data_IF_633236054134
#
_entry.id   IF_633236054134
#
_cell.length_a   1.000
_cell.length_b   1.000
_cell.length_c   1.000
_cell.angle_alpha   90.00
_cell.angle_beta   90.00
_cell.angle_gamma   90.00
#
_symmetry.space_group_name_H-M   'P 1'
#
loop_
_entity.id
_entity.type
_entity.pdbx_description
1 polymer ?
#
# COMPACT_ATOMS: atom_id res chain seq x y z
N UNK A 1 28.60 2.65 25.12
CA UNK A 1 27.03 3.15 25.94
C UNK A 1 27.29 4.49 25.55
N UNK A 2 28.37 5.48 25.98
CA UNK A 2 28.05 7.15 25.92
C UNK A 2 28.16 7.35 24.55
N UNK A 3 28.79 6.64 23.52
CA UNK A 3 28.93 6.95 22.04
C UNK A 3 27.50 7.14 20.95
N UNK A 4 26.64 6.20 21.66
CA UNK A 4 25.31 5.60 21.17
C UNK A 4 24.49 6.73 21.38
N UNK A 5 24.64 7.06 22.75
CA UNK A 5 23.33 7.98 23.46
C UNK A 5 23.71 9.17 22.48
N UNK A 6 24.56 9.78 22.56
CA UNK A 6 25.20 10.97 22.05
C UNK A 6 24.80 10.66 20.38
N UNK A 7 25.23 9.49 19.69
CA UNK A 7 25.09 9.82 18.40
C UNK A 7 23.40 9.73 18.11
N UNK A 8 22.38 9.15 18.93
CA UNK A 8 21.06 9.56 19.20
C UNK A 8 20.92 10.56 19.22
N UNK A 9 21.29 11.51 20.56
CA UNK A 9 20.71 12.84 20.67
C UNK A 9 21.39 13.68 19.28
N UNK A 10 22.03 13.57 18.77
CA UNK A 10 22.99 14.82 17.66
C UNK A 10 21.92 14.18 16.73
N UNK A 11 21.56 12.88 16.37
CA UNK A 11 20.72 13.19 15.42
C UNK A 11 19.06 13.06 15.60
N UNK A 12 18.20 13.13 16.69
CA UNK A 12 17.14 14.05 16.68
C UNK A 12 17.65 15.63 16.95
N UNK A 13 18.54 16.34 17.13
CA UNK A 13 18.93 17.54 16.49
C UNK A 13 18.66 17.93 15.50
N UNK A 14 19.57 16.96 14.49
CA UNK A 14 19.92 17.04 13.30
C UNK A 14 18.51 16.97 12.46
N UNK A 15 17.32 15.93 12.77
CA UNK A 15 16.06 15.67 12.22
C UNK A 15 15.41 17.02 12.61
N UNK A 16 15.16 17.60 13.44
CA UNK A 16 14.83 18.91 13.83
C UNK A 16 15.17 20.08 13.27
N UNK A 17 16.30 19.64 13.12
CA UNK A 17 17.32 20.89 12.03
C UNK A 17 16.75 21.05 10.57
N UNK A 18 16.43 20.09 9.91
CA UNK A 18 15.65 20.09 8.47
C UNK A 18 14.38 20.74 8.63
N UNK A 19 14.94 21.75 7.48
CA UNK A 19 13.23 22.81 7.55
C UNK A 19 13.03 23.06 5.57
N UNK A 20 14.44 22.65 4.97
CA UNK A 20 14.00 23.05 3.54
C UNK A 20 14.25 21.51 3.01
N UNK A 21 13.85 21.51 1.70
CA UNK A 21 13.93 19.98 0.92
C UNK A 21 15.44 19.60 0.79
N UNK A 22 16.37 20.75 0.66
CA UNK A 22 17.83 20.81 -0.04
C UNK A 22 18.19 20.19 1.56
N UNK A 23 17.62 20.74 2.56
CA UNK A 23 18.70 20.64 3.80
C UNK A 23 18.20 18.64 4.21
N UNK A 24 17.11 18.44 3.94
CA UNK A 24 16.54 16.93 4.37
C UNK A 24 17.33 16.56 3.44
N UNK A 25 17.29 16.68 2.15
CA UNK A 25 18.08 15.52 0.93
C UNK A 25 19.47 15.29 1.28
N UNK A 26 20.18 16.58 1.54
CA UNK A 26 21.67 16.84 2.10
C UNK A 26 21.83 15.34 3.14
N UNK A 27 20.83 15.98 4.32
CA UNK A 27 21.49 14.95 5.27
C UNK A 27 20.75 13.33 5.06
N UNK A 28 19.83 13.13 4.35
CA UNK A 28 19.50 11.82 3.58
C UNK A 28 20.29 11.16 2.90
N UNK A 29 20.95 11.83 2.11
CA UNK A 29 22.82 11.58 1.12
C UNK A 29 23.61 11.07 2.22
N UNK A 30 23.73 12.27 3.62
CA UNK A 30 24.61 11.58 4.55
C UNK A 30 24.47 10.05 5.20
N UNK A 31 23.12 9.87 5.89
CA UNK A 31 22.74 8.81 6.16
C UNK A 31 22.87 7.59 5.12
N UNK A 32 22.61 7.79 4.02
CA UNK A 32 22.73 6.71 3.36
C UNK A 32 24.12 6.50 3.09
N UNK A 33 24.94 7.14 3.14
CA UNK A 33 26.58 6.94 2.86
C UNK A 33 27.07 5.92 4.15
N UNK A 34 26.45 6.78 5.53
CA UNK A 34 26.51 5.75 6.64
C UNK A 34 26.14 4.29 6.78
N UNK A 35 24.69 4.18 5.81
CA UNK A 35 24.41 2.84 6.10
C UNK A 35 25.10 2.14 5.21
N UNK A 36 25.53 2.74 3.69
CA UNK A 36 26.00 1.62 3.11
C UNK A 36 27.76 1.34 3.68
N UNK A 37 28.71 2.12 4.41
CA UNK A 37 29.93 1.93 5.14
C UNK A 37 29.12 0.40 6.26
N UNK A 38 28.20 0.99 7.22
CA UNK A 38 28.04 0.54 8.51
C UNK A 38 27.23 -1.20 7.76
N UNK A 39 27.02 -1.56 6.92
CA UNK A 39 26.63 -2.65 6.12
C UNK A 39 28.05 -3.26 5.30
N UNK A 40 28.83 -2.41 5.06
CA UNK A 40 30.24 -2.90 4.21
C UNK A 40 31.47 -3.19 5.83
N UNK A 41 31.36 -2.18 6.74
CA UNK A 41 31.53 -2.79 7.55
C UNK A 41 31.16 -4.18 8.99
N UNK A 42 29.84 -4.57 8.49
CA UNK A 42 29.88 -5.60 9.21
C UNK A 42 29.08 -4.99 10.71
N UNK A 43 28.71 -3.55 11.06
CA UNK A 43 28.54 -3.38 11.86
C UNK A 43 27.15 -4.10 12.82
N UNK A 44 27.21 -3.55 14.33
CA UNK A 44 25.88 -4.29 14.71
C UNK A 44 24.72 -4.48 14.68
N UNK A 45 23.33 -5.31 14.96
CA UNK A 45 21.99 -4.56 14.09
C UNK A 45 21.55 -3.67 15.14
N UNK A 46 21.81 -2.70 16.34
CA UNK A 46 21.52 -1.87 16.75
C UNK A 46 21.80 -0.68 15.64
N UNK A 47 23.29 -0.16 15.83
CA UNK A 47 23.85 0.70 15.33
C UNK A 47 22.99 0.53 13.47
N UNK A 48 22.89 -0.28 13.02
CA UNK A 48 22.21 -0.72 11.88
C UNK A 48 20.45 -0.12 11.99
N UNK A 49 19.73 -0.28 13.03
CA UNK A 49 18.27 -0.09 13.27
C UNK A 49 18.58 1.17 13.77
N UNK A 50 19.26 1.91 14.10
CA UNK A 50 19.50 2.93 14.38
C UNK A 50 19.66 4.58 13.32
N UNK A 51 20.54 3.35 12.63
CA UNK A 51 20.88 4.73 10.44
C UNK A 51 19.49 4.51 10.29
N UNK A 52 19.08 3.27 9.91
CA UNK A 52 17.65 2.90 9.25
C UNK A 52 16.81 3.79 9.99
N UNK A 53 16.36 3.99 11.26
CA UNK A 53 15.50 4.77 11.64
C UNK A 53 15.53 5.83 11.19
N UNK A 54 16.41 6.92 11.46
CA UNK A 54 17.27 8.05 10.79
C UNK A 54 16.69 8.11 9.63
N UNK A 55 17.27 7.39 8.59
CA UNK A 55 16.77 7.45 7.31
C UNK A 55 15.19 7.61 6.90
N UNK A 56 14.60 6.76 7.57
CA UNK A 56 13.31 6.43 7.19
C UNK A 56 12.34 7.75 7.71
N UNK A 57 12.84 8.51 9.12
CA UNK A 57 12.61 9.94 9.64
C UNK A 57 12.77 10.98 8.71
N UNK A 58 13.93 10.63 8.00
CA UNK A 58 14.23 12.09 6.91
C UNK A 58 13.32 11.66 6.11
N UNK A 59 13.08 10.53 5.53
CA UNK A 59 12.18 10.58 4.03
C UNK A 59 10.84 10.73 4.59
N UNK A 60 9.84 10.10 5.36
CA UNK A 60 9.06 11.40 6.45
C UNK A 60 8.90 12.67 6.24
N UNK A 61 10.25 13.57 6.96
CA UNK A 61 10.05 15.00 7.21
C UNK A 61 10.18 15.74 5.33
N UNK A 62 10.96 15.01 4.90
CA UNK A 62 10.79 15.69 3.07
C UNK A 62 9.25 15.27 2.50
N UNK A 63 8.90 14.21 2.80
CA UNK A 63 7.53 13.93 2.69
C UNK A 63 6.77 14.93 3.09
N UNK A 64 6.15 15.77 4.26
CA UNK A 64 5.57 16.56 4.85
C UNK A 64 6.30 17.76 3.58
N UNK A 65 7.51 18.16 3.51
CA UNK A 65 8.41 19.30 2.90
C UNK A 65 7.61 19.28 1.20
N UNK A 66 7.46 18.43 0.80
CA UNK A 66 7.36 17.81 -0.29
C UNK A 66 5.89 18.28 -0.81
N UNK A 67 5.26 17.82 0.49
CA UNK A 67 3.56 18.22 0.18
C UNK A 67 3.55 19.52 0.02
N UNK A 68 3.94 20.30 1.03
CA UNK A 68 3.88 21.80 1.47
C UNK A 68 4.08 22.25 -0.11
N UNK A 69 5.33 22.05 -0.34
CA UNK A 69 5.64 23.00 -1.98
C UNK A 69 4.92 22.71 -2.72
N UNK A 70 4.07 21.08 -3.02
CA UNK A 70 3.05 21.17 -3.79
C UNK A 70 1.64 21.76 -3.64
N UNK A 71 1.02 21.95 -2.68
CA UNK A 71 -0.35 22.80 -2.14
C UNK A 71 0.45 24.10 -2.54
N UNK A 72 1.34 24.86 -2.10
CA UNK A 72 1.94 26.16 -2.45
C UNK A 72 1.66 26.52 -4.57
N UNK A 73 2.22 25.29 -4.75
CA UNK A 73 2.21 24.94 -6.54
C UNK A 73 0.82 25.46 -7.04
N UNK A 74 -0.43 24.25 -6.35
CA UNK A 74 -1.45 24.08 -6.98
C UNK A 74 -2.73 25.59 -6.69
N UNK A 75 -2.15 26.75 -6.54
CA UNK A 75 -2.76 28.09 -6.34
C UNK A 75 -2.58 28.69 -7.74
N UNK A 76 -2.06 28.00 -8.61
CA UNK A 76 -1.52 28.80 -9.92
C UNK A 76 -2.04 27.87 -11.46
N UNK A 77 -3.45 27.93 -11.86
CA UNK A 77 -3.97 27.35 -13.09
C UNK A 77 -2.95 27.34 -14.00
N UNK A 78 -2.70 26.48 -15.05
CA UNK A 78 -2.02 26.24 -15.93
C UNK A 78 -1.90 27.46 -16.96
N UNK A 79 -3.52 28.08 -16.98
CA UNK A 79 -3.16 29.53 -18.08
C UNK A 79 -3.49 30.94 -17.72
N UNK A 80 -2.69 30.72 -16.36
CA UNK A 80 -1.81 32.15 -15.86
C UNK A 80 -0.13 31.86 -15.75
N UNK A 81 0.30 30.73 -16.43
CA UNK A 81 1.38 30.93 -16.36
C UNK A 81 2.45 31.47 -17.36
N UNK A 82 2.32 32.87 -16.85
CA UNK A 82 3.16 33.85 -17.59
C UNK A 82 3.70 34.68 -16.45
N UNK A 83 4.70 34.02 -15.79
CA UNK A 83 6.12 34.74 -15.07
C UNK A 83 6.58 33.21 -14.99
N UNK A 84 8.01 33.84 -15.57
CA UNK A 84 9.22 33.26 -14.67
C UNK A 84 9.61 33.35 -12.96
N UNK A 85 8.67 32.59 -12.45
CA UNK A 85 8.99 32.27 -11.21
C UNK A 85 9.92 31.21 -10.66
N UNK A 86 11.28 31.95 -10.06
CA UNK A 86 12.40 31.17 -10.39
C UNK A 86 12.16 30.89 -8.68
N UNK A 87 11.03 30.71 -8.38
CA UNK A 87 10.80 29.64 -6.98
C UNK A 87 10.28 28.34 -7.39
N UNK A 88 9.70 27.92 -8.45
CA UNK A 88 9.11 26.70 -9.26
C UNK A 88 10.20 25.79 -9.28
N UNK A 89 10.86 25.03 -7.85
CA UNK A 89 11.43 24.18 -8.30
C UNK A 89 11.05 22.55 -8.44
N UNK A 90 11.60 22.28 -9.48
CA UNK A 90 11.25 20.79 -9.96
C UNK A 90 11.90 19.98 -8.42
N UNK A 91 11.14 18.47 -8.84
CA UNK A 91 11.57 17.23 -8.30
C UNK A 91 12.99 16.96 -9.02
N UNK A 92 13.23 17.34 -10.15
CA UNK A 92 14.84 17.18 -10.65
C UNK A 92 15.99 18.42 -10.20
N UNK A 93 15.07 19.53 -9.46
CA UNK A 93 16.42 19.51 -9.08
C UNK A 93 16.81 19.89 -7.36
N UNK A 94 16.02 18.89 -7.36
CA UNK A 94 16.54 18.18 -5.99
C UNK A 94 17.45 17.09 -6.00
N UNK A 95 17.46 16.29 -7.11
CA UNK A 95 17.74 15.32 -7.67
C UNK A 95 16.89 13.87 -6.97
N UNK A 96 15.50 14.19 -6.83
CA UNK A 96 15.01 13.21 -6.14
C UNK A 96 13.68 12.68 -7.38
N UNK A 97 14.11 11.43 -8.02
CA UNK A 97 12.94 10.70 -8.66
C UNK A 97 11.21 10.93 -8.46
N UNK A 98 10.00 10.40 -9.40
CA UNK A 98 8.65 10.63 -9.44
C UNK A 98 8.60 9.74 -7.51
N UNK A 99 9.12 8.29 -8.17
CA UNK A 99 9.24 7.42 -7.09
C UNK A 99 9.29 7.78 -5.81
N UNK A 100 10.62 8.13 -5.81
CA UNK A 100 11.05 8.62 -4.31
C UNK A 100 10.16 9.53 -3.80
N UNK A 101 9.28 10.81 -4.30
CA UNK A 101 8.92 11.81 -3.65
C UNK A 101 7.52 11.19 -3.23
N UNK A 102 7.05 10.48 -4.24
CA UNK A 102 5.64 9.57 -3.83
C UNK A 102 6.00 8.33 -2.44
N UNK A 103 6.73 8.13 -2.83
CA UNK A 103 7.49 7.35 -1.50
C UNK A 103 7.10 7.90 -0.01
N UNK A 104 7.61 9.37 -0.14
CA UNK A 104 8.51 10.32 0.77
C UNK A 104 7.46 10.40 1.45
N UNK A 105 5.85 11.36 0.18
CA UNK A 105 4.71 11.56 0.73
C UNK A 105 3.53 10.67 1.40
N UNK A 106 4.07 9.76 0.88
CA UNK A 106 3.07 8.44 1.61
C UNK A 106 3.51 8.11 3.05
N UNK A 107 5.48 7.76 3.11
CA UNK A 107 4.66 7.87 4.19
C UNK A 107 4.95 9.31 5.78
N UNK A 108 5.10 10.04 5.17
CA UNK A 108 4.66 11.27 5.49
C UNK A 108 3.05 11.31 6.08
N UNK A 109 2.02 10.96 5.55
CA UNK A 109 0.70 11.09 5.41
C UNK A 109 0.15 9.98 6.37
N UNK A 110 1.13 8.66 6.90
CA UNK A 110 0.82 7.84 7.93
C UNK A 110 0.35 9.09 9.48
N UNK A 111 -0.44 8.91 10.60
CA UNK A 111 -0.41 9.32 11.45
C UNK A 111 0.73 9.08 12.05
N UNK A 112 1.11 10.45 13.23
CA UNK A 112 2.52 9.88 13.89
C UNK A 112 2.36 9.10 14.70
N UNK A 113 1.49 8.56 15.69
CA UNK A 113 1.11 7.03 16.63
C UNK A 113 1.01 6.32 15.91
N UNK A 114 0.74 6.08 14.62
CA UNK A 114 0.61 4.46 13.54
C UNK A 114 2.22 4.42 12.96
N UNK A 115 2.78 5.71 12.85
CA UNK A 115 4.39 5.64 12.39
C UNK A 115 5.41 5.15 14.00
N UNK A 116 5.08 5.87 14.82
CA UNK A 116 5.96 5.74 16.25
C UNK A 116 5.76 4.04 16.75
N UNK A 117 4.55 3.51 16.42
CA UNK A 117 4.50 2.14 16.65
C UNK A 117 4.68 1.15 15.87
N UNK A 118 4.74 1.75 14.07
CA UNK A 118 5.46 0.71 13.42
C UNK A 118 6.90 0.87 13.87
N UNK A 119 7.69 1.76 14.10
CA UNK A 119 9.06 1.61 14.37
C UNK A 119 9.10 1.17 15.63
N UNK A 120 8.34 1.38 16.96
CA UNK A 120 8.51 0.32 17.89
C UNK A 120 8.01 -1.35 17.57
N UNK A 121 7.34 -1.61 16.73
CA UNK A 121 7.42 -2.71 16.71
C UNK A 121 8.55 -3.43 15.93
N UNK A 122 9.14 -3.07 14.75
CA UNK A 122 10.04 -3.04 14.18
C UNK A 122 11.29 -3.23 14.64
N UNK A 123 11.89 -2.61 15.73
CA UNK A 123 12.66 -2.80 16.77
C UNK A 123 12.57 -3.54 17.75
N UNK A 124 11.41 -4.01 18.10
CA UNK A 124 11.30 -5.61 19.14
C UNK A 124 11.20 -6.41 17.74
N UNK A 125 10.78 -6.63 16.58
CA UNK A 125 11.37 -7.42 16.03
C UNK A 125 12.55 -8.12 15.72
N UNK A 126 13.48 -6.85 15.46
CA UNK A 126 14.53 -6.99 14.76
C UNK A 126 15.36 -8.12 16.37
N UNK A 127 14.73 -8.59 17.21
CA UNK A 127 16.06 -9.54 17.91
C UNK A 127 15.59 -10.87 17.15
N UNK A 128 14.72 -10.59 16.07
CA UNK A 128 14.15 -12.14 15.15
C UNK A 128 14.67 -11.95 13.91
N UNK A 129 15.71 -10.94 13.66
CA UNK A 129 16.21 -10.74 12.65
C UNK A 129 15.65 -9.77 11.29
N UNK A 130 14.47 -8.71 11.56
CA UNK A 130 13.87 -8.24 10.77
C UNK A 130 14.25 -7.23 10.86
N UNK A 131 15.00 -6.12 9.58
CA UNK A 131 15.62 -5.06 9.70
C UNK A 131 14.68 -4.60 9.12
N UNK A 132 14.81 -2.82 10.08
CA UNK A 132 13.44 -1.64 10.01
C UNK A 132 14.00 -1.12 8.58
N UNK A 133 12.85 -1.20 7.26
CA UNK A 133 13.46 -0.97 6.23
C UNK A 133 12.20 0.38 5.84
N UNK A 134 12.21 0.85 4.37
CA UNK A 134 11.52 1.92 3.95
C UNK A 134 10.41 1.18 3.03
N UNK A 135 10.51 -0.32 3.18
CA UNK A 135 9.46 -0.97 2.59
C UNK A 135 8.22 -1.16 3.32
N UNK A 136 8.76 -1.53 4.79
CA UNK A 136 7.86 -1.81 5.66
C UNK A 136 7.19 -0.87 6.20
N UNK A 137 7.81 0.51 6.15
CA UNK A 137 7.15 1.30 6.79
C UNK A 137 6.25 2.41 5.67
N UNK A 138 6.39 1.90 4.24
CA UNK A 138 5.65 2.01 2.95
C UNK A 138 4.51 1.37 2.94
N UNK A 139 4.81 -0.07 3.73
CA UNK A 139 3.63 -0.84 3.39
C UNK A 139 2.40 -0.82 4.22
N UNK A 140 2.37 -0.25 5.63
CA UNK A 140 1.98 -0.35 6.93
C UNK A 140 1.32 1.65 6.23
N UNK A 141 2.09 2.19 5.88
CA UNK A 141 0.98 3.94 5.36
C UNK A 141 0.14 2.94 4.25
N UNK A 142 0.61 2.31 3.15
CA UNK A 142 -0.39 1.83 2.29
C UNK A 142 -1.70 1.11 2.74
N UNK A 143 -1.78 0.22 3.74
CA UNK A 143 -2.25 -0.40 4.87
C UNK A 143 -3.42 0.56 5.44
N UNK A 144 -2.70 1.41 6.42
CA UNK A 144 -3.63 2.61 6.87
C UNK A 144 -4.35 3.19 5.81
N UNK A 145 -4.00 3.78 4.72
CA UNK A 145 -4.69 4.19 3.49
C UNK A 145 -5.91 3.45 3.03
N UNK A 146 -5.68 2.23 3.00
CA UNK A 146 -6.47 1.53 2.34
C UNK A 146 -7.68 1.22 3.76
N UNK A 147 -7.21 1.07 4.92
CA UNK A 147 -7.94 1.10 6.04
C UNK A 147 -8.99 1.89 6.36
N UNK A 148 -8.30 3.50 6.24
CA UNK A 148 -9.10 4.62 6.73
C UNK A 148 -10.33 4.66 5.20
N UNK A 149 -9.45 4.33 3.75
CA UNK A 149 -10.52 4.33 3.19
C UNK A 149 -12.07 3.65 3.40
N UNK A 150 -12.02 2.58 3.82
CA UNK A 150 -12.98 1.63 3.86
C UNK A 150 -13.78 2.10 5.46
N UNK A 151 -13.12 2.40 6.10
CA UNK A 151 -13.83 3.51 7.39
C UNK A 151 -14.79 4.50 7.18
N UNK A 152 -14.13 5.02 5.90
CA UNK A 152 -14.67 6.49 5.63
C UNK A 152 -15.92 6.21 4.38
N UNK A 153 -15.73 4.52 4.02
CA UNK A 153 -16.66 4.41 2.77
C UNK A 153 -18.26 4.55 3.22
N UNK A 154 -18.93 5.14 2.55
CA UNK A 154 -20.33 5.66 2.30
C UNK A 154 -20.91 4.38 1.90
N UNK A 155 -21.98 3.86 2.45
CA UNK A 155 -23.00 2.51 2.48
C UNK A 155 -23.30 2.54 0.88
N UNK A 156 -23.53 2.08 -0.23
CA UNK A 156 -23.74 2.33 -0.95
C UNK A 156 -25.20 1.38 -1.50
N UNK A 157 -26.13 2.04 -2.62
CA UNK A 157 -27.21 0.83 -2.92
C UNK A 157 -26.79 -0.39 -2.79
N UNK A 158 -25.80 -0.54 -3.63
CA UNK A 158 -24.79 -1.71 -3.76
C UNK A 158 -24.40 -2.70 -2.51
N UNK A 159 -23.93 -1.62 -1.80
CA UNK A 159 -23.43 -2.77 -0.63
C UNK A 159 -24.59 -3.30 -0.20
N UNK A 160 -24.99 -2.38 0.07
CA UNK A 160 -26.42 -3.04 0.94
C UNK A 160 -26.85 -4.29 0.32
N UNK A 161 -27.62 -4.46 -0.57
CA UNK A 161 -27.81 -5.44 -1.60
C UNK A 161 -26.53 -6.71 -1.34
N UNK A 162 -25.46 -6.59 -1.50
CA UNK A 162 -24.13 -7.18 -1.55
C UNK A 162 -24.31 -7.89 -0.07
N UNK A 163 -24.42 -6.99 1.18
CA UNK A 163 -24.51 -7.41 2.63
C UNK A 163 -25.72 -8.18 2.62
N UNK A 164 -27.00 -7.97 2.09
CA UNK A 164 -28.13 -8.62 2.64
C UNK A 164 -28.38 -9.95 2.08
N UNK A 165 -27.75 -10.16 0.76
CA UNK A 165 -27.09 -11.77 0.46
C UNK A 165 -26.10 -12.54 0.82
N UNK A 166 -25.10 -11.65 1.53
CA UNK A 166 -24.00 -12.60 2.08
C UNK A 166 -24.89 -13.05 3.55
N UNK A 167 -26.11 -12.01 4.10
CA UNK A 167 -26.22 -12.68 5.58
C UNK A 167 -27.25 -13.51 5.61
N UNK A 168 -27.50 -13.86 4.19
CA UNK A 168 -28.31 -14.87 3.24
C UNK A 168 -27.69 -16.37 3.17
N UNK A 169 -26.50 -16.16 3.81
CA UNK A 169 -25.82 -17.31 3.40
C UNK A 169 -25.29 -17.39 1.74
N UNK A 170 -26.06 -16.28 0.90
CA UNK A 170 -25.23 -16.15 -0.59
C UNK A 170 -23.79 -15.84 -0.75
N UNK A 171 -22.88 -17.00 -2.09
CA UNK A 171 -21.73 -16.56 -2.59
C UNK A 171 -21.96 -15.29 -3.20
N UNK A 172 -21.36 -13.99 -3.01
CA UNK A 172 -21.60 -12.66 -3.46
C UNK A 172 -20.05 -12.65 -4.31
N UNK A 173 -20.23 -11.95 -5.17
CA UNK A 173 -18.68 -11.38 -5.97
C UNK A 173 -18.97 -9.34 -5.74
N UNK A 174 -17.60 -9.30 -5.18
CA UNK A 174 -17.74 -7.37 -4.97
C UNK A 174 -16.41 -6.82 -5.10
N UNK A 175 -16.29 -5.35 -5.75
CA UNK A 175 -15.61 -4.92 -6.59
C UNK A 175 -14.86 -4.56 -5.17
N UNK A 176 -13.34 -4.78 -4.96
CA UNK A 176 -12.19 -4.36 -3.96
C UNK A 176 -12.26 -2.69 -4.14
N UNK A 177 -12.73 -2.32 -4.82
CA UNK A 177 -12.85 -0.31 -4.73
C UNK A 177 -13.65 0.31 -4.93
N UNK A 178 -15.17 -0.24 -4.81
CA UNK A 178 -16.19 0.01 -4.84
C UNK A 178 -17.33 0.02 -4.30
N UNK A 179 -16.95 -1.55 -3.87
CA UNK A 179 -17.73 -2.24 -2.46
C UNK A 179 -17.56 -2.40 -0.87
N UNK A 180 -16.65 -1.46 -0.57
CA UNK A 180 -15.71 -1.42 0.37
C UNK A 180 -16.64 -1.21 1.71
N UNK A 181 -18.28 -0.93 1.43
CA UNK A 181 -18.76 -1.25 3.02
C UNK A 181 -19.25 -2.96 3.28
N UNK A 182 -19.21 -3.47 1.73
CA UNK A 182 -19.76 -4.83 1.77
C UNK A 182 -18.39 -5.49 2.36
N UNK A 183 -17.39 -5.13 1.51
CA UNK A 183 -15.91 -6.02 1.81
C UNK A 183 -16.18 -5.88 3.60
N UNK A 184 -16.02 -4.73 4.16
CA UNK A 184 -15.56 -4.42 5.54
C UNK A 184 -16.41 -5.63 6.30
N UNK A 185 -17.95 -5.40 5.97
CA UNK A 185 -18.63 -6.32 6.60
C UNK A 185 -18.23 -7.52 6.68
N UNK A 186 -18.04 -8.16 5.17
CA UNK A 186 -17.57 -9.92 5.10
C UNK A 186 -16.10 -9.95 5.49
N UNK A 187 -15.10 -8.98 5.76
CA UNK A 187 -13.62 -9.11 6.68
C UNK A 187 -14.04 -9.38 8.16
N UNK A 188 -14.92 -8.52 8.68
CA UNK A 188 -15.52 -8.55 10.34
C UNK A 188 -16.24 -9.99 10.43
N UNK A 189 -16.53 -10.76 9.94
CA UNK A 189 -17.10 -11.72 9.90
C UNK A 189 -16.51 -13.09 9.20
N UNK A 190 -15.12 -12.59 8.82
CA UNK A 190 -14.42 -13.50 8.45
C UNK A 190 -14.62 -14.58 6.98
N UNK A 191 -15.92 -13.87 6.64
CA UNK A 191 -16.17 -14.02 5.05
C UNK A 191 -15.70 -13.65 3.49
N UNK A 192 -14.53 -12.49 4.04
CA UNK A 192 -14.25 -12.08 2.39
C UNK A 192 -13.01 -13.68 2.19
N UNK A 193 -12.86 -12.97 0.94
CA UNK A 193 -11.71 -14.14 0.19
C UNK A 193 -11.14 -13.56 -1.52
N UNK A 194 -10.17 -12.39 -1.00
CA UNK A 194 -9.50 -12.43 -2.26
C UNK A 194 -9.09 -12.88 -3.41
N UNK A 195 -10.15 -12.81 -4.42
CA UNK A 195 -9.91 -13.12 -5.64
C UNK A 195 -9.10 -12.39 -7.26
N UNK A 196 -8.01 -11.51 -6.90
CA UNK A 196 -7.88 -10.92 -7.58
C UNK A 196 -6.35 -11.70 -8.36
N UNK A 197 -5.67 -11.47 -9.73
CA UNK A 197 -5.06 -11.73 -10.07
C UNK A 197 -3.40 -12.86 -9.54
N UNK A 198 -3.55 -12.00 -8.52
CA UNK A 198 -2.45 -12.83 -7.54
C UNK A 198 -2.94 -13.84 -6.51
N UNK A 199 -4.05 -14.22 -6.51
CA UNK A 199 -4.19 -15.08 -5.79
C UNK A 199 -4.88 -16.57 -5.94
N UNK A 200 -4.75 -17.32 -5.42
CA UNK A 200 -5.41 -18.43 -5.48
C UNK A 200 -6.69 -18.83 -6.64
N UNK A 201 -7.76 -18.19 -6.64
CA UNK A 201 -8.93 -18.06 -7.55
C UNK A 201 -8.37 -17.11 -8.63
N UNK A 202 -7.84 -16.38 -8.88
CA UNK A 202 -7.63 -15.73 -9.54
C UNK A 202 -7.33 -16.13 -10.79
N UNK A 203 -7.94 -15.18 -12.12
CA UNK A 203 -8.09 -15.34 -13.42
C UNK A 203 -6.55 -14.99 -14.18
N UNK A 204 -5.80 -15.94 -14.66
CA UNK A 204 -3.96 -15.85 -14.96
C UNK A 204 -4.48 -14.71 -16.19
N UNK A 205 -5.74 -14.68 -17.46
CA UNK A 205 -5.50 -14.59 -18.43
C UNK A 205 -5.88 -13.06 -18.39
N UNK A 206 -5.14 -12.15 -18.96
CA UNK A 206 -4.59 -10.68 -19.00
C UNK A 206 -6.08 -9.98 -20.16
N UNK A 207 -6.59 -8.87 -20.17
CA UNK A 207 -7.12 -8.38 -20.82
C UNK A 207 -6.10 -7.47 -21.46
N UNK A 208 -6.04 -7.49 -23.26
CA UNK A 208 -5.66 -6.37 -24.09
C UNK A 208 -4.89 -7.80 -24.65
N UNK A 209 -3.83 -8.69 -23.88
CA UNK A 209 -2.83 -9.70 -24.33
C UNK A 209 -3.38 -10.48 -24.77
N UNK A 210 -4.49 -11.50 -23.55
CA UNK A 210 -5.01 -12.94 -23.77
C UNK A 210 -6.87 -12.85 -24.45
N UNK A 211 -7.34 -10.90 -24.84
CA UNK A 211 -8.53 -11.01 -25.32
C UNK A 211 -9.15 -9.91 -24.65
N UNK A 212 -10.09 -9.81 -24.81
CA UNK A 212 -11.70 -8.78 -24.47
C UNK A 212 -11.75 -9.65 -22.80
N UNK A 213 -12.37 -8.70 -22.20
CA UNK A 213 -13.49 -8.81 -21.12
C UNK A 213 -14.21 -9.99 -21.27
N UNK A 214 -14.68 -10.78 -22.52
CA UNK A 214 -15.29 -11.68 -22.19
C UNK A 214 -14.86 -13.13 -22.44
N UNK A 215 -13.53 -12.96 -23.36
CA UNK A 215 -12.38 -13.73 -24.02
C UNK A 215 -11.71 -13.94 -22.71
N UNK A 216 -11.45 -13.28 -21.93
CA UNK A 216 -10.65 -13.18 -20.76
C UNK A 216 -11.64 -14.25 -19.29
N UNK A 217 -12.53 -14.24 -19.33
CA UNK A 217 -13.47 -14.90 -18.78
C UNK A 217 -14.16 -16.21 -18.99
N UNK A 218 -14.41 -16.51 -20.27
CA UNK A 218 -14.44 -17.53 -20.98
C UNK A 218 -13.21 -18.39 -21.28
N UNK A 219 -12.06 -17.79 -21.30
CA UNK A 219 -10.66 -18.34 -20.94
C UNK A 219 -10.37 -18.95 -19.77
N UNK A 220 -11.13 -18.71 -18.39
CA UNK A 220 -10.78 -18.54 -17.62
C UNK A 220 -11.85 -20.35 -17.00
N UNK A 221 -13.15 -19.83 -17.50
CA UNK A 221 -13.78 -20.93 -16.99
C UNK A 221 -13.93 -22.07 -18.00
N UNK A 222 -13.43 -22.20 -19.10
CA UNK A 222 -13.05 -23.39 -20.24
C UNK A 222 -11.59 -23.37 -20.29
N UNK A 223 -10.74 -22.79 -20.32
CA UNK A 223 -9.35 -23.49 -20.14
C UNK A 223 -8.51 -23.41 -19.04
N UNK A 224 -8.79 -22.29 -17.81
CA UNK A 224 -8.16 -22.94 -16.97
C UNK A 224 -8.69 -23.37 -15.83
N UNK A 225 -9.85 -22.75 -15.37
CA UNK A 225 -10.46 -23.95 -14.21
C UNK A 225 -10.96 -24.83 -14.38
N UNK A 226 -11.50 -25.73 -15.36
CA UNK A 226 -11.52 -27.04 -15.28
C UNK A 226 -10.43 -28.17 -14.90
N UNK A 227 -9.28 -27.58 -15.41
CA UNK A 227 -8.07 -28.03 -15.24
C UNK A 227 -7.22 -27.39 -13.92
N UNK A 228 -7.92 -27.41 -12.80
CA UNK A 228 -7.31 -26.51 -12.02
C UNK A 228 -7.53 -27.49 -10.69
N UNK A 229 -7.08 -28.49 -10.23
CA UNK A 229 -7.51 -29.44 -8.86
C UNK A 229 -7.05 -28.70 -8.04
N UNK A 230 -6.40 -27.64 -7.60
CA UNK A 230 -6.20 -27.15 -6.46
C UNK A 230 -7.48 -25.91 -6.09
N UNK A 231 -8.05 -25.67 -7.19
CA UNK A 231 -9.04 -24.57 -7.21
C UNK A 231 -10.23 -25.25 -6.61
N UNK A 232 -10.79 -26.60 -7.53
CA UNK A 232 -11.95 -27.46 -7.29
C UNK A 232 -11.77 -28.15 -5.75
N UNK A 233 -10.47 -28.41 -5.37
CA UNK A 233 -10.43 -28.90 -3.99
C UNK A 233 -10.97 -27.85 -2.73
N UNK A 234 -11.05 -26.16 -3.01
CA UNK A 234 -11.67 -25.52 -2.24
C UNK A 234 -12.82 -24.69 -2.64
N UNK A 235 -13.16 -25.13 -4.05
CA UNK A 235 -14.81 -24.77 -4.02
C UNK A 235 -15.77 -24.44 -3.13
N UNK A 236 -15.90 -25.70 -2.35
CA UNK A 236 -17.03 -25.60 -1.06
C UNK A 236 -16.03 -24.43 -0.02
N UNK A 237 -15.23 -24.74 0.43
CA UNK A 237 -15.21 -23.35 1.11
C UNK A 237 -15.20 -21.60 0.87
N UNK A 238 -15.60 -21.45 -0.27
CA UNK A 238 -15.84 -20.33 -1.05
C UNK A 238 -17.93 -20.24 -0.55
N UNK A 239 -18.44 -21.46 -0.41
CA UNK A 239 -20.04 -21.19 -0.34
C UNK A 239 -20.26 -19.95 0.88
N UNK A 240 -21.13 -19.05 0.94
CA UNK A 240 -21.41 -17.98 1.73
C UNK A 240 -20.42 -16.68 1.80
N UNK A 241 -19.02 -16.80 0.68
CA UNK A 241 -18.21 -15.57 0.97
C UNK A 241 -18.32 -14.72 -0.20
N UNK A 242 -17.59 -13.37 0.60
CA UNK A 242 -17.30 -12.56 -0.72
C UNK A 242 -16.18 -12.18 -1.51
N UNK A 243 -16.28 -12.47 -3.10
CA UNK A 243 -15.18 -12.81 -4.01
C UNK A 243 -14.83 -11.32 -4.27
N UNK A 244 -13.75 -10.95 -3.88
CA UNK A 244 -12.92 -9.83 -4.22
C UNK A 244 -12.11 -10.20 -5.11
N UNK A 245 -12.96 -9.20 -6.21
CA UNK A 245 -12.04 -8.63 -7.66
C UNK A 245 -12.02 -7.53 -8.26
N UNK A 246 -11.32 -7.05 -9.14
CA UNK A 246 -11.40 -5.16 -9.37
C UNK A 246 -12.51 -5.41 -10.71
N UNK A 247 -12.94 -5.98 -11.31
CA UNK A 247 -13.77 -6.61 -12.17
C UNK A 247 -15.64 -6.15 -12.34
N UNK A 248 -16.10 -6.66 -11.34
CA UNK A 248 -17.39 -6.55 -10.38
C UNK A 248 -17.64 -4.75 -10.75
N UNK A 249 -18.69 -4.67 -11.01
CA UNK A 249 -19.86 -5.40 -11.39
C UNK A 249 -20.21 -5.83 -13.23
N UNK A 250 -18.96 -5.32 -13.54
CA UNK A 250 -18.95 -6.40 -14.90
C UNK A 250 -18.76 -7.29 -14.74
N UNK A 251 -18.75 -8.17 -16.20
CA UNK A 251 -18.45 -9.68 -16.02
C UNK A 251 -17.24 -9.74 -15.62
N UNK A 252 -17.36 -10.65 -14.56
CA UNK A 252 -16.28 -10.98 -14.11
C UNK A 252 -15.85 -12.96 -13.63
N UNK A 253 -14.64 -12.84 -14.08
CA UNK A 253 -14.34 -14.52 -13.65
C UNK A 253 -15.14 -15.24 -12.46
N UNK A 254 -15.06 -14.28 -11.37
CA UNK A 254 -15.33 -14.68 -9.75
C UNK A 254 -16.88 -15.57 -10.21
N UNK A 255 -18.30 -14.88 -10.98
CA UNK A 255 -19.22 -14.76 -11.19
C UNK A 255 -18.86 -16.73 -11.60
N UNK A 256 -17.71 -17.09 -12.27
CA UNK A 256 -17.88 -18.39 -13.41
C UNK A 256 -17.60 -18.97 -11.71
N UNK A 257 -16.70 -19.15 -10.64
CA UNK A 257 -16.50 -19.86 -9.45
C UNK A 257 -18.09 -19.28 -8.76
N UNK A 258 -18.88 -18.46 -8.60
CA UNK A 258 -19.92 -18.34 -8.07
C UNK A 258 -21.12 -19.44 -8.27
N UNK A 259 -21.36 -19.46 -9.96
CA UNK A 259 -21.93 -20.70 -10.63
C UNK A 259 -21.71 -21.98 -10.50
N UNK A 260 -20.34 -22.03 -10.55
CA UNK A 260 -20.21 -23.61 -10.05
C UNK A 260 -20.81 -23.52 -8.27
N UNK A 261 -20.77 -22.75 -7.27
CA UNK A 261 -20.58 -23.16 -5.98
C UNK A 261 -22.30 -23.45 -6.06
N UNK A 262 -23.39 -22.61 -6.29
CA UNK A 262 -24.74 -22.35 -6.51
C UNK A 262 -25.23 -23.75 -7.13
N UNK A 263 -24.80 -24.19 -8.60
CA UNK A 263 -25.37 -25.20 -8.96
C UNK A 263 -24.83 -26.62 -8.44
N UNK A 264 -24.14 -26.56 -7.17
CA UNK A 264 -24.16 -27.39 -6.40
C UNK A 264 -24.69 -27.48 -5.25
N UNK A 265 -25.90 -26.96 -5.00
CA UNK A 265 -26.46 -26.77 -3.40
C UNK A 265 -28.13 -27.06 -4.47
#
# INVERSE_FOLDING_TARGET
MTDVLALRDNARQQLAAIKTIETGINYLNKVKAIEVWAKAEKKDAELQNMIAEQKIRTQRILGQLLKENEVKNHGKNQYNAESNDATRQSLSSFGLTKDQSSTFQKIAALPEDVFEREIASAKEESEKRVELTTSRVLFAAKEYEQQKKKDEAQITARDKELIEALKRGETIVVNQKTDLAAIKYAEQNNLYVRCDRFSDFGNPFEMDKDGDRNEVCDNYANHYLPFKPSIHKQLNSLKGKALGCWCAPLRCHCDTLKNIIDAKN
#
